data_IF_054620102195
#
_entry.id   IF_054620102195
#
_cell.length_a   1.000
_cell.length_b   1.000
_cell.length_c   1.000
_cell.angle_alpha   90.00
_cell.angle_beta   90.00
_cell.angle_gamma   90.00
#
_symmetry.space_group_name_H-M   'P 1'
#
loop_
_entity.id
_entity.type
_entity.pdbx_description
1 polymer ?
#
# COMPACT_ATOMS: atom_id res chain seq x y z
N UNK A 1 60.56 60.28 21.30
CA UNK A 1 59.93 59.09 20.25
C UNK A 1 58.86 58.10 21.10
N UNK A 2 57.68 58.04 21.07
CA UNK A 2 57.21 56.61 22.39
C UNK A 2 56.37 55.48 21.06
N UNK A 3 57.56 54.70 21.36
CA UNK A 3 57.38 53.02 21.04
C UNK A 3 56.50 52.09 21.81
N UNK A 4 54.84 52.04 21.09
CA UNK A 4 54.28 51.76 21.92
C UNK A 4 54.49 50.01 21.45
N UNK A 5 54.37 49.70 22.07
CA UNK A 5 54.63 47.70 22.26
C UNK A 5 53.13 47.37 22.34
N UNK A 6 52.65 46.87 21.54
CA UNK A 6 51.35 45.76 21.72
C UNK A 6 51.31 44.48 21.99
N UNK A 7 51.06 43.90 23.19
CA UNK A 7 51.59 42.55 23.97
C UNK A 7 50.62 41.49 23.83
N UNK A 8 50.48 40.75 22.84
CA UNK A 8 49.65 40.18 22.04
C UNK A 8 48.74 38.87 23.57
N UNK A 9 47.62 39.54 23.84
CA UNK A 9 47.28 38.34 24.90
C UNK A 9 47.28 36.98 25.00
N UNK A 10 47.67 35.94 25.51
CA UNK A 10 47.61 34.61 24.97
C UNK A 10 45.87 33.95 25.54
N UNK A 11 45.27 34.58 26.16
CA UNK A 11 43.83 34.63 26.09
C UNK A 11 43.58 34.78 24.98
N UNK A 12 43.36 35.68 23.84
CA UNK A 12 42.84 35.62 22.06
C UNK A 12 42.49 33.68 21.50
N UNK A 13 43.81 33.19 22.21
CA UNK A 13 43.94 31.72 21.17
C UNK A 13 43.26 31.10 22.12
N UNK A 14 42.29 30.96 23.52
CA UNK A 14 41.71 30.40 23.73
C UNK A 14 39.70 30.68 23.58
N UNK A 15 40.07 31.92 22.95
CA UNK A 15 38.37 31.91 22.52
C UNK A 15 37.60 31.39 21.46
N UNK A 16 38.71 30.28 20.34
CA UNK A 16 38.15 29.49 19.88
C UNK A 16 38.31 28.15 20.12
N UNK A 17 38.81 27.58 20.65
CA UNK A 17 38.73 25.88 21.19
C UNK A 17 37.27 26.45 22.71
N UNK A 18 37.08 27.14 22.63
CA UNK A 18 35.91 27.16 24.01
C UNK A 18 34.82 27.50 23.17
N UNK A 19 34.62 28.33 22.10
CA UNK A 19 33.83 28.12 21.47
C UNK A 19 33.46 27.24 20.68
N UNK A 20 34.23 26.26 20.12
CA UNK A 20 34.14 24.85 19.26
C UNK A 20 33.98 23.79 20.36
N UNK A 21 34.25 23.79 21.72
CA UNK A 21 34.13 22.83 22.78
C UNK A 21 32.07 23.53 23.23
N UNK A 22 31.87 24.21 23.42
CA UNK A 22 30.45 24.93 23.64
C UNK A 22 29.37 24.30 22.43
N UNK A 23 30.04 24.41 20.62
CA UNK A 23 29.35 24.02 19.55
C UNK A 23 29.37 22.61 19.34
N UNK A 24 30.80 21.53 20.05
CA UNK A 24 30.54 20.58 19.86
C UNK A 24 29.71 19.93 21.25
N UNK A 25 29.57 19.78 22.17
CA UNK A 25 28.45 19.84 23.58
C UNK A 25 27.23 20.09 23.31
N UNK A 26 26.61 21.23 22.41
CA UNK A 26 25.74 21.43 21.92
C UNK A 26 25.25 20.01 20.94
N UNK A 27 25.58 19.59 19.83
CA UNK A 27 25.61 18.78 18.62
C UNK A 27 25.71 17.70 19.46
N UNK A 28 26.64 17.41 20.56
CA UNK A 28 26.39 15.91 21.02
C UNK A 28 25.01 16.08 21.73
N UNK A 29 24.88 16.98 22.60
CA UNK A 29 23.60 16.68 23.57
C UNK A 29 22.10 16.40 21.92
N UNK A 30 21.92 17.35 21.13
CA UNK A 30 20.85 16.91 20.46
C UNK A 30 21.43 15.71 19.25
N UNK A 31 22.40 15.34 19.47
CA UNK A 31 23.01 13.57 18.59
C UNK A 31 22.43 12.62 19.90
N UNK A 32 22.35 12.43 20.96
CA UNK A 32 21.69 12.03 21.92
C UNK A 32 19.98 11.88 21.77
N UNK A 33 18.98 13.19 22.52
CA UNK A 33 17.68 13.58 22.58
C UNK A 33 17.07 14.12 21.63
N UNK A 34 17.94 14.58 20.10
CA UNK A 34 17.32 14.62 19.01
C UNK A 34 16.07 13.58 18.25
N UNK A 35 15.11 13.82 17.39
CA UNK A 35 14.72 12.96 17.14
C UNK A 35 15.17 12.11 15.51
N UNK A 36 16.16 12.57 15.37
CA UNK A 36 17.30 11.93 14.46
C UNK A 36 18.14 11.07 15.15
N UNK A 37 18.14 11.13 16.47
CA UNK A 37 19.64 10.87 17.27
C UNK A 37 19.63 9.58 17.09
N UNK A 38 20.48 8.64 17.88
CA UNK A 38 20.45 7.49 18.25
C UNK A 38 19.18 6.50 18.80
N UNK A 39 18.65 7.63 19.42
CA UNK A 39 17.49 6.75 20.12
C UNK A 39 16.48 7.25 19.00
N UNK A 40 16.48 7.90 17.93
CA UNK A 40 15.52 7.87 17.22
C UNK A 40 15.02 7.17 15.69
N UNK A 41 16.69 6.65 15.64
CA UNK A 41 16.64 5.55 15.16
C UNK A 41 15.66 4.16 15.21
N UNK A 42 15.81 3.82 16.75
CA UNK A 42 15.40 2.70 17.02
C UNK A 42 13.25 2.75 16.83
N UNK A 43 13.04 3.89 17.20
CA UNK A 43 11.82 4.16 16.89
C UNK A 43 11.13 4.41 15.15
N UNK A 44 12.40 4.82 14.38
CA UNK A 44 12.01 4.68 13.03
C UNK A 44 12.11 3.42 12.51
N UNK A 45 12.94 2.63 12.63
CA UNK A 45 13.10 1.16 12.55
C UNK A 45 11.99 0.22 12.93
N UNK A 46 11.24 0.59 14.32
CA UNK A 46 10.54 0.48 14.43
C UNK A 46 9.01 0.60 13.95
N UNK A 47 8.84 1.64 13.34
CA UNK A 47 7.56 1.90 12.83
C UNK A 47 7.74 1.40 11.27
N UNK A 48 9.24 1.18 10.85
CA UNK A 48 9.51 0.59 9.29
C UNK A 48 8.96 -0.84 9.10
N UNK A 49 9.23 -1.60 10.23
CA UNK A 49 9.38 -2.51 10.56
C UNK A 49 7.51 -3.29 10.46
N UNK A 50 7.07 -2.52 11.12
CA UNK A 50 5.34 -2.63 11.49
C UNK A 50 4.52 -2.39 9.99
N UNK A 51 5.02 -1.30 9.16
CA UNK A 51 4.92 -1.12 7.85
C UNK A 51 4.96 -1.67 7.27
N UNK A 52 6.07 -2.36 6.86
CA UNK A 52 6.63 -3.80 6.14
C UNK A 52 6.00 -5.25 6.34
N UNK A 53 5.64 -5.23 7.66
CA UNK A 53 4.84 -6.33 7.91
C UNK A 53 3.31 -5.81 7.29
N UNK A 54 3.14 -4.66 7.66
CA UNK A 54 1.03 -4.61 6.78
C UNK A 54 1.44 -4.54 5.05
N UNK A 55 2.22 -3.98 4.90
CA UNK A 55 2.65 -4.11 3.00
C UNK A 55 2.45 -5.57 2.73
N UNK A 56 3.54 -6.00 3.61
CA UNK A 56 3.43 -8.17 2.78
C UNK A 56 1.84 -8.71 3.39
N UNK A 57 1.16 -8.31 4.57
CA UNK A 57 -0.24 -8.81 4.49
C UNK A 57 -1.09 -8.46 3.15
N UNK A 58 -1.42 -7.02 2.87
CA UNK A 58 -1.98 -6.14 1.80
C UNK A 58 -1.62 -7.29 0.72
N UNK A 59 -0.21 -6.77 0.39
CA UNK A 59 -0.16 -8.00 -0.72
C UNK A 59 -0.06 -9.30 -0.81
N UNK A 60 0.11 -9.73 0.23
CA UNK A 60 -0.54 -11.67 0.05
C UNK A 60 -2.04 -11.48 0.25
N UNK A 61 -2.98 -10.94 0.27
CA UNK A 61 -4.24 -10.64 0.33
C UNK A 61 -4.82 -10.40 -0.93
N UNK A 62 -3.65 -9.43 -1.70
CA UNK A 62 -3.91 -9.63 -3.49
C UNK A 62 -3.74 -10.34 -3.91
N UNK A 63 -2.54 -10.96 -4.01
CA UNK A 63 -1.86 -12.04 -4.59
C UNK A 63 -2.90 -13.26 -4.91
N UNK A 64 -3.35 -13.64 -3.35
CA UNK A 64 -4.69 -14.20 -3.00
C UNK A 64 -5.79 -14.26 -4.31
N UNK A 65 -6.45 -12.89 -4.03
CA UNK A 65 -7.84 -12.27 -4.93
C UNK A 65 -7.11 -12.31 -6.17
N UNK A 66 -5.93 -11.87 -6.72
CA UNK A 66 -5.74 -11.98 -8.47
C UNK A 66 -5.46 -13.39 -9.04
N UNK A 67 -4.99 -14.56 -7.64
CA UNK A 67 -5.13 -15.76 -8.09
C UNK A 67 -6.29 -16.07 -8.41
N UNK A 68 -7.65 -15.97 -7.63
CA UNK A 68 -8.86 -16.74 -7.37
C UNK A 68 -9.73 -15.53 -8.66
N UNK A 69 -9.51 -14.92 -8.95
CA UNK A 69 -10.21 -13.71 -10.05
C UNK A 69 -9.13 -14.67 -11.42
N UNK A 70 -8.32 -15.07 -11.42
CA UNK A 70 -7.49 -15.76 -12.32
C UNK A 70 -7.72 -16.73 -12.87
N UNK A 71 -8.53 -17.35 -11.74
CA UNK A 71 -8.45 -19.44 -12.10
C UNK A 71 -10.34 -18.44 -12.52
N UNK A 72 -10.97 -17.46 -11.89
CA UNK A 72 -12.47 -17.42 -12.43
C UNK A 72 -12.77 -17.00 -14.03
N UNK A 73 -11.65 -16.19 -14.28
CA UNK A 73 -11.15 -15.52 -15.77
C UNK A 73 -10.91 -16.83 -16.78
N UNK A 74 -10.20 -18.00 -16.18
CA UNK A 74 -9.24 -18.79 -17.46
C UNK A 74 -10.18 -19.40 -17.91
N UNK A 75 -11.49 -19.11 -18.11
CA UNK A 75 -11.86 -19.47 -19.47
C UNK A 75 -12.63 -17.58 -19.60
N UNK A 76 -12.77 -17.14 -20.36
CA UNK A 76 -13.63 -15.76 -20.68
C UNK A 76 -15.13 -16.40 -20.69
N UNK A 77 -15.60 -16.10 -19.65
CA UNK A 77 -16.43 -15.49 -19.36
C UNK A 77 -18.03 -16.12 -20.79
N UNK A 78 -17.78 -17.27 -20.83
CA UNK A 78 -18.33 -17.65 -22.32
C UNK A 78 -19.56 -16.77 -22.77
N UNK A 79 -19.78 -15.80 -23.97
CA UNK A 79 -21.06 -15.28 -23.86
C UNK A 79 -22.02 -15.63 -24.23
N UNK A 80 -21.89 -16.88 -24.62
CA UNK A 80 -23.03 -18.10 -24.46
C UNK A 80 -23.49 -18.33 -23.24
N UNK A 81 -22.67 -18.47 -22.08
CA UNK A 81 -23.17 -18.80 -21.08
C UNK A 81 -24.06 -17.91 -20.60
N UNK A 82 -23.44 -16.65 -20.92
CA UNK A 82 -24.10 -15.47 -19.77
C UNK A 82 -25.92 -15.49 -20.58
N UNK A 83 -25.79 -15.84 -22.42
CA UNK A 83 -27.22 -15.48 -22.55
C UNK A 83 -27.89 -16.33 -22.75
N UNK A 84 -27.04 -17.72 -21.85
CA UNK A 84 -28.25 -18.95 -21.30
C UNK A 84 -28.71 -18.78 -20.40
N UNK A 85 -28.14 -18.08 -19.34
CA UNK A 85 -28.25 -17.67 -18.20
C UNK A 85 -29.64 -16.69 -18.18
N UNK A 86 -28.97 -15.37 -19.17
CA UNK A 86 -30.45 -14.72 -19.30
C UNK A 86 -31.69 -14.89 -19.89
N UNK A 87 -31.54 -16.33 -20.72
CA UNK A 87 -32.74 -16.86 -21.19
C UNK A 87 -33.92 -17.86 -20.43
N UNK A 88 -32.71 -18.77 -19.26
CA UNK A 88 -33.08 -19.36 -18.32
C UNK A 88 -34.11 -18.30 -17.36
N UNK A 89 -33.70 -17.24 -16.73
CA UNK A 89 -34.40 -16.44 -15.78
C UNK A 89 -35.35 -15.28 -16.19
N UNK A 90 -35.16 -14.56 -18.06
CA UNK A 90 -35.90 -14.02 -17.93
C UNK A 90 -36.94 -14.58 -19.36
N UNK A 91 -37.01 -15.49 -19.40
CA UNK A 91 -37.90 -16.18 -20.19
C UNK A 91 -38.19 -15.70 -21.86
N UNK A 92 -36.83 -15.56 -22.19
CA UNK A 92 -36.28 -14.60 -23.63
C UNK A 92 -35.99 -15.80 -24.69
N UNK A 93 -37.45 -15.75 -25.66
CA UNK A 93 -37.30 -16.56 -26.84
C UNK A 93 -36.56 -15.05 -28.21
N UNK A 94 -36.00 -16.33 -29.09
CA UNK A 94 -35.52 -15.36 -29.84
C UNK A 94 -36.48 -14.92 -31.12
N UNK A 95 -36.53 -13.77 -31.55
CA UNK A 95 -37.90 -13.57 -33.04
C UNK A 95 -37.64 -14.34 -33.56
N UNK A 96 -36.98 -15.38 -33.97
CA UNK A 96 -37.25 -16.90 -35.03
C UNK A 96 -37.43 -18.33 -34.41
N UNK A 97 -37.77 -18.19 -32.94
CA UNK A 97 -38.09 -19.18 -32.50
C UNK A 97 -39.29 -19.41 -32.33
N UNK A 98 -39.69 -20.86 -32.32
CA UNK A 98 -41.22 -21.03 -32.00
C UNK A 98 -41.51 -21.81 -30.81
N UNK A 99 -42.21 -21.49 -30.24
CA UNK A 99 -42.58 -21.96 -28.50
C UNK A 99 -43.89 -23.12 -28.80
N UNK A 100 -43.58 -24.23 -28.96
CA UNK A 100 -44.83 -25.44 -28.77
C UNK A 100 -45.20 -25.63 -27.18
N UNK A 101 -46.58 -24.56 -27.32
CA UNK A 101 -46.66 -25.19 -25.76
C UNK A 101 -47.97 -26.47 -25.95
N UNK A 102 -47.30 -27.58 -25.40
CA UNK A 102 -48.07 -28.33 -25.51
C UNK A 102 -48.90 -28.76 -24.73
N UNK A 103 -50.31 -28.12 -25.42
CA UNK A 103 -52.08 -28.31 -24.27
C UNK A 103 -51.56 -29.81 -24.85
N UNK A 104 -51.42 -30.54 -23.17
CA UNK A 104 -52.24 -31.97 -22.78
C UNK A 104 -53.66 -32.73 -22.74
N UNK A 105 -53.99 -31.72 -23.72
CA UNK A 105 -55.63 -32.17 -24.18
C UNK A 105 -55.92 -32.28 -25.81
N UNK A 106 -55.27 -32.88 -26.11
CA UNK A 106 -56.30 -33.63 -27.49
C UNK A 106 -57.18 -34.87 -27.20
N UNK A 107 -58.12 -34.13 -26.92
CA UNK A 107 -59.20 -34.81 -26.65
C UNK A 107 -59.04 -36.86 -27.72
N UNK A 108 -60.16 -37.33 -27.18
CA UNK A 108 -60.43 -38.52 -27.85
C UNK A 108 -59.66 -39.76 -27.78
N UNK A 109 -60.05 -41.16 -26.81
CA UNK A 109 -60.90 -42.03 -27.42
C UNK A 109 -62.09 -42.74 -26.16
N UNK A 110 -62.76 -43.17 -26.79
CA UNK A 110 -64.00 -44.26 -26.61
C UNK A 110 -63.84 -45.07 -25.31
N UNK A 111 -65.14 -44.97 -24.17
CA UNK A 111 -65.76 -45.88 -24.03
C UNK A 111 -66.95 -45.64 -22.96
#
# INVERSE_FOLDING_TARGET
>A
MTTRQYRPSRSRHLILPAVTAVFLGYFAYHAFHGEYGIVGRQRLETKMSQLKADLNRISTERAALENRVQLMRSGSLDQDMVDERAREQLNMVHPNEVVILLNGRAAVQDN
#
